data_IF_163492674552
#
_entry.id   IF_163492674552
#
_cell.length_a   1.000
_cell.length_b   1.000
_cell.length_c   1.000
_cell.angle_alpha   90.00
_cell.angle_beta   90.00
_cell.angle_gamma   90.00
#
_symmetry.space_group_name_H-M   'P 1'
#
loop_
_entity.id
_entity.type
_entity.pdbx_description
1 polymer ?
#
# COMPACT_ATOMS: atom_id res chain seq x y z
N UNK A 1 5.92 -7.30 6.49
CA UNK A 1 6.33 -6.29 6.61
C UNK A 1 5.10 -5.18 5.97
N UNK A 2 3.96 -5.07 6.60
CA UNK A 2 3.12 -4.14 5.13
C UNK A 2 3.80 -2.29 5.41
N UNK A 3 3.80 -2.00 4.13
CA UNK A 3 4.61 -1.04 3.87
C UNK A 3 3.61 -0.20 3.56
N UNK A 4 2.83 0.82 4.42
CA UNK A 4 1.34 1.25 3.71
C UNK A 4 1.42 2.93 3.54
N UNK A 5 2.96 3.94 4.05
CA UNK A 5 3.76 4.79 4.16
C UNK A 5 3.68 4.63 2.35
N UNK A 6 3.76 6.56 2.74
CA UNK A 6 4.01 7.02 0.53
C UNK A 6 5.40 7.32 1.19
N UNK A 7 5.98 7.02 0.18
CA UNK A 7 7.72 8.02 -0.03
C UNK A 7 7.46 9.33 -0.32
N UNK A 8 7.37 10.98 -0.23
CA UNK A 8 7.53 11.86 -0.22
C UNK A 8 8.21 12.75 -0.14
N UNK A 9 9.45 13.16 -0.54
CA UNK A 9 10.39 14.28 -0.62
C UNK A 9 11.36 13.70 0.69
N UNK A 10 11.66 12.41 0.24
CA UNK A 10 12.76 12.19 1.07
C UNK A 10 12.55 11.28 1.94
N UNK A 11 11.00 11.22 2.78
CA UNK A 11 10.76 10.50 3.86
C UNK A 11 9.25 10.06 4.03
N UNK A 12 9.51 8.91 4.66
CA UNK A 12 7.94 8.15 4.78
C UNK A 12 6.93 9.10 5.47
N UNK A 13 6.18 8.96 5.08
CA UNK A 13 4.95 9.80 5.10
C UNK A 13 3.69 9.32 5.38
N UNK A 14 2.89 8.98 6.41
CA UNK A 14 1.40 8.13 6.89
C UNK A 14 0.67 9.00 5.37
N UNK A 15 -0.21 7.86 5.23
CA UNK A 15 -1.47 8.56 4.44
C UNK A 15 -2.62 9.29 4.97
N UNK A 16 -3.05 10.13 4.56
CA UNK A 16 -4.38 10.97 4.78
C UNK A 16 -5.08 10.39 5.33
N UNK A 17 -5.34 9.20 4.33
CA UNK A 17 -6.87 8.25 4.25
C UNK A 17 -6.15 6.73 5.39
N UNK A 18 -7.23 5.72 5.79
CA UNK A 18 -6.92 4.58 6.41
C UNK A 18 -6.94 3.60 4.95
N UNK A 19 -7.62 4.13 3.72
CA UNK A 19 -8.32 3.39 2.77
C UNK A 19 -6.92 2.33 2.18
N UNK A 20 -7.05 1.22 2.28
CA UNK A 20 -6.38 0.10 1.33
C UNK A 20 -6.83 -0.60 0.91
N UNK A 21 -6.29 -1.31 -0.67
CA UNK A 21 -5.97 -2.18 -1.40
C UNK A 21 -4.88 -3.28 -1.45
N UNK A 22 -5.47 -4.32 -1.47
CA UNK A 22 -4.84 -5.77 -2.25
C UNK A 22 -4.48 -5.61 -3.24
N UNK A 23 -2.98 -5.97 -3.35
CA UNK A 23 -1.86 -6.39 -4.18
C UNK A 23 -2.43 -7.76 -4.45
N UNK A 24 -2.59 -8.25 -5.44
CA UNK A 24 -3.09 -10.27 -5.97
C UNK A 24 -2.14 -10.11 -6.92
N UNK A 25 -1.60 -11.12 -6.58
CA UNK A 25 -0.73 -12.16 -7.48
C UNK A 25 -1.66 -12.77 -8.83
N UNK A 26 -1.11 -12.07 -9.92
CA UNK A 26 -1.34 -13.02 -11.48
C UNK A 26 -1.58 -14.04 -11.66
N UNK A 27 -0.52 -14.71 -10.66
CA UNK A 27 -0.20 -16.48 -11.03
C UNK A 27 -1.10 -17.30 -10.07
N UNK A 28 -1.60 -16.49 -9.03
CA UNK A 28 -2.49 -17.86 -8.23
C UNK A 28 -3.60 -16.71 -7.80
N UNK A 29 -4.04 -15.60 -8.42
CA UNK A 29 -5.31 -14.69 -7.62
C UNK A 29 -5.66 -14.54 -6.01
N UNK A 30 -4.24 -14.87 -5.39
CA UNK A 30 -4.28 -14.87 -4.28
C UNK A 30 -3.03 -13.26 -3.91
N UNK A 31 -3.92 -12.86 -2.63
CA UNK A 31 -3.13 -11.19 -2.26
C UNK A 31 -1.95 -11.83 -1.57
N UNK A 32 -1.09 -10.53 -2.45
CA UNK A 32 0.74 -10.93 -1.74
C UNK A 32 1.13 -9.43 -0.90
N UNK A 33 0.92 -8.45 -1.28
CA UNK A 33 0.02 -7.33 -0.44
C UNK A 33 -0.63 -6.55 0.31
N UNK A 34 -0.41 -5.43 0.62
CA UNK A 34 -1.46 -4.51 0.97
C UNK A 34 -0.65 -2.96 0.74
N UNK A 35 -1.69 -2.14 -0.19
CA UNK A 35 -1.31 -0.66 -0.11
C UNK A 35 -2.10 0.29 0.44
N UNK A 36 -1.58 1.21 1.07
CA UNK A 36 -2.40 2.37 1.22
C UNK A 36 -2.99 3.55 -0.31
N UNK A 37 -3.94 3.76 -0.29
CA UNK A 37 -4.48 4.32 -1.18
C UNK A 37 -4.65 5.65 -1.01
N UNK A 38 -3.90 6.54 -1.92
CA UNK A 38 -4.30 8.19 -1.73
C UNK A 38 -4.86 8.85 -2.06
N UNK A 39 -5.96 10.11 -1.46
CA UNK A 39 -6.70 11.19 -1.93
C UNK A 39 -5.32 12.32 -2.61
#
# INVERSE_FOLDING_TARGET
MEKLDFYINGAWVKPSTSKTLDVINPATEEPVAKISLGL
#
